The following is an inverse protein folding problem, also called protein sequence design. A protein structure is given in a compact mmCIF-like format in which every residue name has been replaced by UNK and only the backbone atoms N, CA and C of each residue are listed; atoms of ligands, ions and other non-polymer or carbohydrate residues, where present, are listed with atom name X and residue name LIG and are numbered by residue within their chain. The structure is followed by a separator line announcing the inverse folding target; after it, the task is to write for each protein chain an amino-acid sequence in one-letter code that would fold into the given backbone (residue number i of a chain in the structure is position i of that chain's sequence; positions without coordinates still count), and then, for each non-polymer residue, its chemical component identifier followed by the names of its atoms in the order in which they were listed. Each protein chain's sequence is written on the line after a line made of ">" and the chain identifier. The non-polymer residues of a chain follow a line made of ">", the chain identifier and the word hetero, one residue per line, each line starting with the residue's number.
data_IF_508373366899
#
_entry.id   IF_508373366899
#
_cell.length_a   1.000
_cell.length_b   1.000
_cell.length_c   1.000
_cell.angle_alpha   90.00
_cell.angle_beta   90.00
_cell.angle_gamma   90.00
#
_symmetry.space_group_name_H-M   'P 1'
#
loop_
_entity.id
_entity.type
_entity.pdbx_description
1 polymer ?
#
# COMPACT_ATOMS: atom_id res chain seq x y z
N UNK A 1 -27.32 3.10 -2.83
CA UNK A 1 -26.64 1.73 -2.79
C UNK A 1 -25.47 2.06 -3.01
N UNK A 2 -24.65 1.84 -2.01
CA UNK A 2 -22.93 1.95 -2.44
C UNK A 2 -22.23 1.05 -3.52
N UNK A 3 -23.09 -0.07 -3.79
CA UNK A 3 -22.76 -1.37 -4.77
C UNK A 3 -21.49 -1.32 -4.81
N UNK A 4 -21.01 -1.92 -3.57
CA UNK A 4 -19.89 -2.18 -3.41
C UNK A 4 -19.44 -3.95 -3.82
N UNK A 5 -18.96 -4.01 -4.88
CA UNK A 5 -17.92 -4.82 -5.39
C UNK A 5 -17.01 -6.12 -4.79
N UNK A 6 -17.71 -6.78 -3.95
CA UNK A 6 -16.43 -7.31 -3.14
C UNK A 6 -15.50 -8.37 -3.62
N UNK A 7 -15.35 -8.90 -5.18
CA UNK A 7 -14.72 -9.60 -5.38
C UNK A 7 -13.70 -8.47 -6.59
N UNK A 8 -13.85 -6.99 -6.27
CA UNK A 8 -13.14 -6.29 -6.93
C UNK A 8 -12.43 -5.72 -5.47
N UNK A 9 -12.70 -5.51 -4.71
CA UNK A 9 -11.97 -6.10 -3.25
C UNK A 9 -10.97 -6.66 -2.65
N UNK A 10 -11.31 -8.01 -3.30
CA UNK A 10 -10.81 -9.26 -2.68
C UNK A 10 -9.28 -9.44 -3.94
N UNK A 11 -9.52 -8.98 -4.95
CA UNK A 11 -8.52 -9.14 -6.13
C UNK A 11 -7.79 -7.76 -6.04
N UNK A 12 -8.28 -6.82 -5.49
CA UNK A 12 -7.38 -5.54 -5.29
C UNK A 12 -6.15 -5.63 -3.74
N UNK A 13 -7.00 -6.42 -2.91
CA UNK A 13 -6.26 -6.83 -1.95
C UNK A 13 -4.82 -7.80 -2.11
N UNK A 14 -5.36 -8.67 -2.78
CA UNK A 14 -4.42 -10.17 -3.62
C UNK A 14 -3.13 -9.22 -4.68
N UNK A 15 -3.82 -8.51 -5.11
CA UNK A 15 -2.85 -7.46 -5.88
C UNK A 15 -1.87 -6.32 -5.83
N UNK A 16 -2.64 -5.72 -4.28
CA UNK A 16 -1.43 -5.05 -3.72
C UNK A 16 -0.97 -5.98 -2.62
N UNK A 17 -1.20 -7.15 -2.42
CA UNK A 17 0.02 -7.74 -2.15
C UNK A 17 1.10 -8.05 -2.40
N UNK A 18 0.55 -8.74 -3.35
CA UNK A 18 1.63 -9.46 -4.89
C UNK A 18 2.70 -8.41 -5.33
N UNK A 19 1.86 -7.04 -5.39
CA UNK A 19 3.04 -6.24 -5.62
C UNK A 19 4.07 -5.74 -4.80
N UNK A 20 3.40 -5.84 -3.08
CA UNK A 20 4.50 -5.82 -2.25
C UNK A 20 5.40 -6.83 -2.12
N UNK A 21 5.13 -8.07 -2.24
CA UNK A 21 5.87 -8.89 -2.40
C UNK A 21 7.11 -9.28 -3.24
N UNK A 22 6.68 -8.64 -4.96
CA UNK A 22 7.42 -8.56 -5.90
C UNK A 22 8.19 -7.47 -5.35
N UNK A 23 7.93 -5.98 -4.80
CA UNK A 23 8.37 -4.88 -4.10
C UNK A 23 9.59 -5.32 -3.26
N UNK A 24 9.47 -5.32 -2.34
CA UNK A 24 10.40 -6.37 -0.98
C UNK A 24 11.24 -7.54 -1.89
N UNK A 25 10.85 -7.99 -2.45
CA UNK A 25 12.24 -8.70 -3.50
C UNK A 25 13.17 -8.19 -3.94
N UNK A 26 12.48 -7.07 -4.34
CA UNK A 26 13.51 -5.92 -5.28
C UNK A 26 14.42 -5.07 -4.62
N UNK A 27 13.39 -4.40 -3.49
CA UNK A 27 14.38 -3.62 -2.55
C UNK A 27 14.82 -4.22 -1.64
N UNK A 28 14.64 -5.23 -1.40
CA UNK A 28 14.61 -5.90 0.38
C UNK A 28 16.00 -5.76 0.84
N UNK A 29 16.96 -5.75 -0.05
CA UNK A 29 18.58 -6.18 0.21
C UNK A 29 19.14 -4.73 0.16
N UNK A 30 18.37 -3.84 -0.32
CA UNK A 30 18.87 -2.21 -0.22
C UNK A 30 18.51 -1.72 1.14
N UNK A 31 17.14 -2.45 1.32
CA UNK A 31 16.63 -2.24 2.96
C UNK A 31 17.33 -2.05 3.80
N UNK A 32 17.46 -4.05 3.89
CA UNK A 32 18.46 -4.49 4.71
C UNK A 32 19.86 -3.82 5.10
N UNK A 33 20.23 -3.04 4.24
CA UNK A 33 21.75 -2.36 4.52
C UNK A 33 21.30 -0.53 5.29
N UNK A 34 20.11 -0.55 5.59
CA UNK A 34 19.76 0.11 6.31
C UNK A 34 19.01 0.15 7.27
N UNK A 35 18.01 -1.37 7.68
CA UNK A 35 17.33 -1.08 8.89
C UNK A 35 17.84 -2.75 8.94
N UNK A 36 18.69 -2.86 10.56
CA UNK A 36 18.48 -4.04 11.38
C UNK A 36 17.22 -4.81 11.57
N UNK A 37 16.64 -4.22 11.77
CA UNK A 37 15.25 -5.09 12.03
C UNK A 37 14.93 -5.69 10.83
N UNK A 38 14.84 -4.94 9.57
CA UNK A 38 14.39 -5.69 8.37
C UNK A 38 15.62 -6.77 7.95
N UNK A 39 16.64 -6.55 8.00
CA UNK A 39 17.87 -8.07 7.33
C UNK A 39 17.65 -9.02 8.96
N UNK A 40 17.31 -8.95 10.41
CA UNK A 40 16.79 -10.04 10.98
C UNK A 40 15.46 -10.82 10.59
N UNK A 41 14.65 -9.75 10.09
CA UNK A 41 13.36 -10.37 9.90
C UNK A 41 13.49 -10.98 8.42
N UNK A 42 14.43 -10.75 7.30
CA UNK A 42 14.68 -12.08 6.21
C UNK A 42 15.31 -12.93 7.15
N UNK A 43 16.25 -13.44 8.25
CA UNK A 43 16.77 -14.30 8.51
C UNK A 43 15.53 -15.48 9.42
N UNK A 44 14.63 -14.92 9.82
CA UNK A 44 13.81 -15.71 10.49
C UNK A 44 12.51 -15.25 9.79
N UNK A 45 12.21 -15.51 8.75
CA UNK A 45 10.62 -15.42 8.30
C UNK A 45 9.72 -15.71 9.13
N UNK A 46 8.71 -14.91 9.46
CA UNK A 46 7.07 -15.37 10.43
C UNK A 46 6.20 -15.01 9.38
N UNK A 47 5.53 -16.29 9.09
CA UNK A 47 4.37 -16.52 8.07
C UNK A 47 3.46 -15.60 8.51
N UNK A 48 3.01 -15.25 9.95
CA UNK A 48 1.74 -14.57 10.34
C UNK A 48 1.82 -13.08 9.71
N UNK A 49 3.02 -12.51 9.84
CA UNK A 49 3.26 -11.32 9.21
C UNK A 49 2.49 -11.44 7.85
N UNK A 50 2.59 -12.15 6.70
CA UNK A 50 2.23 -11.97 5.41
C UNK A 50 0.50 -12.10 5.43
N UNK A 51 0.36 -12.52 6.58
CA UNK A 51 -1.86 -13.06 7.21
C UNK A 51 -1.86 -11.34 7.58
N UNK A 52 -1.01 -10.46 8.06
CA UNK A 52 -0.60 -9.55 8.73
C UNK A 52 -1.74 -8.40 7.14
N UNK A 53 -0.44 -8.71 6.39
CA UNK A 53 0.17 -7.68 4.96
C UNK A 53 -1.55 -7.97 4.05
N UNK A 54 -1.97 -9.29 4.26
CA UNK A 54 -3.17 -9.73 3.36
C UNK A 54 -4.38 -9.01 3.93
N UNK A 55 -3.89 -9.29 5.39
CA UNK A 55 -5.64 -8.05 5.97
C UNK A 55 -5.47 -6.95 6.09
N UNK A 56 -4.26 -6.45 6.11
CA UNK A 56 -4.35 -4.82 5.84
C UNK A 56 -4.91 -4.44 4.52
N UNK A 57 -4.28 -5.26 3.53
CA UNK A 57 -4.54 -4.85 2.08
C UNK A 57 -6.18 -5.04 1.59
N UNK A 58 -6.97 -5.94 2.34
CA UNK A 58 -8.74 -6.23 2.53
C UNK A 58 -8.86 -4.80 3.13
N UNK A 59 -8.58 -4.67 4.16
CA UNK A 59 -9.07 -3.39 4.58
C UNK A 59 -8.96 -2.14 4.39
N UNK A 60 -8.11 -2.19 3.48
CA UNK A 60 -7.62 -1.15 2.68
C UNK A 60 -8.20 -0.66 1.43
N UNK A 61 -8.70 -2.16 1.01
CA UNK A 61 -9.05 -2.13 -0.47
C UNK A 61 -10.65 -1.59 -0.18
N UNK A 62 -11.36 -2.28 1.32
CA UNK A 62 -12.97 -1.68 1.40
C UNK A 62 -12.59 -0.27 2.10
N UNK A 63 -11.94 0.25 2.64
CA UNK A 63 -12.41 1.43 2.65
C UNK A 63 -12.08 2.28 1.75
N UNK A 64 -11.41 2.26 0.87
CA UNK A 64 -10.97 3.01 -0.65
C UNK A 64 -12.27 2.72 -1.37
N UNK A 65 -13.11 1.42 -1.60
CA UNK A 65 -14.30 0.88 -2.52
C UNK A 65 -15.29 2.05 -1.81
N UNK A 66 -15.39 1.94 -0.71
CA UNK A 66 -16.60 2.62 0.22
C UNK A 66 -15.96 4.28 -0.20
N UNK A 67 -15.06 5.05 0.37
CA UNK A 67 -14.84 6.40 -0.47
C UNK A 67 -15.25 6.52 -1.86
N UNK A 68 -14.92 5.37 -2.99
CA UNK A 68 -14.48 5.84 -4.12
C UNK A 68 -16.79 5.48 -4.53
N UNK A 69 -16.97 4.56 -3.88
CA UNK A 69 -18.49 4.46 -3.74
C UNK A 69 -19.25 6.04 -3.31
N UNK A 70 -18.88 6.90 -2.58
CA UNK A 70 -19.63 7.92 -1.95
C UNK A 70 -18.77 9.21 -3.12
N UNK A 71 -18.04 8.72 -3.57
CA UNK A 71 -17.63 10.00 -4.94
C UNK A 71 -18.34 9.67 -6.27
N UNK A 72 -19.09 8.81 -6.19
CA UNK A 72 -19.46 8.58 -7.58
C UNK A 72 -18.71 7.88 -8.47
N UNK A 73 -18.78 8.05 -9.63
CA UNK A 73 -18.36 7.24 -11.29
C UNK A 73 -17.11 8.07 -11.25
N UNK A 74 -15.55 7.48 -10.74
CA UNK A 74 -15.08 7.50 -10.80
C UNK A 74 -13.82 6.93 -12.34
N UNK A 75 -13.25 7.69 -13.48
CA UNK A 75 -12.80 6.70 -14.36
C UNK A 75 -11.53 6.48 -13.83
N UNK A 76 -10.59 5.65 -14.95
CA UNK A 76 -9.49 5.05 -14.09
C UNK A 76 -8.17 6.44 -14.04
N UNK A 77 -8.72 7.51 -14.43
CA UNK A 77 -7.66 8.55 -14.48
C UNK A 77 -7.83 9.52 -12.91
N UNK A 78 -9.34 9.57 -12.54
CA UNK A 78 -10.11 9.79 -11.57
C UNK A 78 -9.50 8.78 -10.61
N UNK A 79 -9.18 7.66 -10.50
CA UNK A 79 -9.26 6.38 -9.57
C UNK A 79 -7.72 6.66 -9.01
N UNK A 80 -7.05 6.72 -10.63
CA UNK A 80 -5.49 7.03 -10.33
C UNK A 80 -4.88 8.18 -9.55
N UNK A 81 -5.88 9.51 -9.39
CA UNK A 81 -5.80 10.28 -8.65
C UNK A 81 -6.16 10.25 -7.10
N UNK A 82 -7.19 9.92 -7.02
CA UNK A 82 -7.43 9.22 -5.68
C UNK A 82 -6.26 8.34 -5.17
N UNK A 83 -5.83 7.49 -5.71
CA UNK A 83 -4.68 6.87 -5.20
C UNK A 83 -3.42 7.58 -4.55
N UNK A 84 -2.99 8.55 -5.70
CA UNK A 84 -1.82 9.15 -5.24
C UNK A 84 -2.09 10.49 -4.09
N UNK A 85 -3.24 11.48 -4.56
CA UNK A 85 -3.56 12.12 -3.10
C UNK A 85 -4.06 11.14 -1.55
N UNK A 86 -4.06 9.85 -1.88
CA UNK A 86 -3.87 9.41 -0.43
C UNK A 86 -2.86 8.86 0.02
N UNK A 87 -1.81 8.74 -1.41
CA UNK A 87 -0.88 8.15 -0.68
C UNK A 87 0.11 9.80 0.11
N UNK A 88 0.03 10.64 -0.92
CA UNK A 88 0.59 11.95 -0.63
C UNK A 88 0.29 12.44 0.81
N UNK A 89 -1.29 12.30 1.51
CA UNK A 89 -2.14 12.78 2.64
C UNK A 89 -1.66 11.97 4.02
N UNK A 90 -1.58 10.98 3.32
CA UNK A 90 -1.38 9.45 4.26
C UNK A 90 0.26 8.60 4.70
N UNK A 91 0.87 8.91 3.37
CA UNK A 91 1.70 8.03 3.57
C UNK A 91 3.05 8.80 3.44
N UNK A 92 3.08 9.50 2.65
CA UNK A 92 4.23 10.67 2.08
C UNK A 92 4.80 11.44 3.13
N UNK A 93 3.86 12.06 3.68
CA UNK A 93 3.58 13.10 4.88
C UNK A 93 4.14 12.26 5.99
N UNK A 94 3.39 11.09 6.39
CA UNK A 94 4.54 10.65 7.65
C UNK A 94 5.41 10.19 7.66
N UNK A 95 6.28 9.71 6.78
CA UNK A 95 7.72 9.67 6.54
C UNK A 95 8.61 10.77 6.80
N UNK A 96 7.85 11.84 6.29
CA UNK A 96 8.65 13.37 6.15
C UNK A 96 8.66 13.72 8.09
N UNK A 97 7.86 13.42 8.50
CA UNK A 97 7.99 13.24 10.55
C UNK A 97 9.29 12.46 11.06
N UNK A 98 8.97 11.35 10.42
CA UNK A 98 9.78 9.93 11.00
C UNK A 98 11.08 10.37 10.26
N UNK A 99 11.74 10.79 9.60
CA UNK A 99 13.01 11.83 8.38
C UNK A 99 13.25 12.75 9.80
N UNK A 100 12.42 13.95 9.72
CA UNK A 100 12.90 15.14 10.47
C UNK A 100 13.19 14.53 12.18
N UNK A 101 12.03 14.06 12.73
CA UNK A 101 12.26 13.99 14.24
C UNK A 101 13.14 12.78 14.73
N UNK A 102 13.08 11.39 14.03
CA UNK A 102 13.12 10.15 14.28
C UNK A 102 14.61 10.05 13.68
N UNK A 103 14.96 10.79 12.80
CA UNK A 103 16.03 10.64 11.92
C UNK A 103 15.98 9.24 11.49
N UNK A 104 15.10 8.93 11.05
CA UNK A 104 14.63 7.61 9.91
C UNK A 104 15.59 7.79 8.88
N UNK A 105 16.56 6.81 8.09
CA UNK A 105 17.18 6.62 6.77
C UNK A 105 16.13 7.16 5.79
N UNK A 106 17.03 8.06 5.04
CA UNK A 106 15.48 8.49 3.72
C UNK A 106 15.53 7.15 3.01
N UNK A 107 16.25 6.65 2.65
CA UNK A 107 16.55 5.32 1.72
C UNK A 107 15.37 4.10 2.27
N UNK A 108 15.34 4.19 3.90
CA UNK A 108 14.30 3.09 4.20
C UNK A 108 13.20 3.61 4.12
N UNK A 109 12.66 5.34 4.60
CA UNK A 109 11.24 5.61 3.87
C UNK A 109 11.36 6.18 2.64
N UNK A 110 11.80 5.95 1.52
CA UNK A 110 11.87 6.16 0.24
C UNK A 110 11.18 4.91 -0.25
N UNK A 111 11.60 3.49 0.62
CA UNK A 111 11.38 2.08 -0.13
C UNK A 111 9.96 1.59 1.00
N UNK A 112 9.67 2.26 1.63
CA UNK A 112 8.43 1.77 2.48
C UNK A 112 7.23 3.19 1.64
N UNK A 113 7.53 4.35 1.36
CA UNK A 113 6.87 4.78 1.18
C UNK A 113 6.55 4.56 -0.51
N UNK A 114 6.84 4.14 -1.53
CA UNK A 114 7.05 3.78 -2.58
C UNK A 114 6.18 2.59 -2.46
N UNK A 115 6.47 1.44 -1.51
CA UNK A 115 5.41 0.16 -1.63
C UNK A 115 3.85 0.54 -1.15
N UNK A 116 3.78 1.41 -0.21
CA UNK A 116 2.22 2.21 -0.10
C UNK A 116 1.99 3.19 -1.45
N UNK A 117 3.00 3.59 -2.01
CA UNK A 117 2.12 4.26 -3.44
C UNK A 117 1.80 3.70 -4.36
N UNK A 118 2.19 2.28 -4.37
CA UNK A 118 1.96 1.36 -5.35
C UNK A 118 0.68 0.37 -5.15
N UNK A 119 0.79 0.19 -3.92
CA UNK A 119 -0.51 -0.47 -2.63
C UNK A 119 -1.45 0.48 -3.55
N UNK A 120 -1.68 1.77 -3.14
CA UNK A 120 -3.19 2.60 -3.03
C UNK A 120 -3.83 3.05 -4.18
N UNK A 121 -2.46 2.71 -5.25
CA UNK A 121 -2.51 3.14 -6.93
C UNK A 121 -3.48 1.93 -7.47
N UNK A 122 -2.74 0.87 -7.15
CA UNK A 122 -3.49 -0.31 -7.61
C UNK A 122 -5.04 -0.71 -7.31
N UNK A 123 -5.13 -0.76 -5.87
CA UNK A 123 -6.32 -0.70 -5.17
C UNK A 123 -7.35 0.31 -5.82
N UNK A 124 -7.68 1.63 -5.79
CA UNK A 124 -8.02 2.32 -6.36
C UNK A 124 -8.10 2.38 -6.98
N UNK A 125 -7.53 2.12 -8.21
CA UNK A 125 -7.74 1.26 -10.10
C UNK A 125 -8.55 0.41 -9.99
N UNK A 126 -8.44 -0.48 -9.16
CA UNK A 126 -9.14 -2.20 -8.93
C UNK A 126 -10.50 -1.43 -8.85
N UNK A 127 -10.54 -0.82 -7.57
CA UNK A 127 -12.07 -1.10 -7.02
C UNK A 127 -12.34 0.63 -7.40
N UNK A 128 -12.38 1.32 -8.54
CA UNK A 128 -13.00 2.24 -8.98
C UNK A 128 -13.11 2.04 -10.10
N UNK A 129 -12.48 0.85 -11.28
CA UNK A 129 -12.68 0.80 -12.68
C UNK A 129 -13.76 -0.34 -12.64
N UNK A 130 -13.69 -1.49 -11.97
CA UNK A 130 -14.17 -2.74 -11.38
C UNK A 130 -15.30 -2.90 -10.36
N UNK A 131 -16.16 -1.55 -9.95
CA UNK A 131 -16.99 -1.47 -9.81
C UNK A 131 -18.53 -2.08 -9.74
#
# INVERSE_FOLDING_TARGET
>A
MLGINFLAVVVAAVAAFVASLVWYFVFGKELAKVSAAFAEGMQKPQPWKMLVVIGQSLVLALVLAYFIGLIGNVGWLGALQVGILLWIGLSAVQWVGSIMWEKVPLKMAAIHAGDWLVKLVLIAIIVGVWR
#
